data_IF_397514343774
#
_entry.id   IF_397514343774
#
_cell.length_a   1.000
_cell.length_b   1.000
_cell.length_c   1.000
_cell.angle_alpha   90.00
_cell.angle_beta   90.00
_cell.angle_gamma   90.00
#
_symmetry.space_group_name_H-M   'P 1'
#
loop_
_entity.id
_entity.type
_entity.pdbx_description
1 polymer ?
#
# COMPACT_ATOMS: atom_id res chain seq x y z
N UNK A 1 -10.57 -20.74 -8.97
CA UNK A 1 -10.12 -19.47 -9.66
C UNK A 1 -9.16 -18.23 -9.50
N UNK A 2 -8.38 -17.77 -10.65
CA UNK A 2 -7.71 -16.77 -9.90
C UNK A 2 -8.97 -15.39 -9.99
N UNK A 3 -8.40 -14.72 -8.90
CA UNK A 3 -8.78 -13.36 -8.07
C UNK A 3 -9.27 -12.41 -9.47
N UNK A 4 -10.50 -12.35 -9.81
CA UNK A 4 -10.39 -10.68 -10.14
C UNK A 4 -10.10 -9.15 -9.90
N UNK A 5 -9.96 -9.39 -8.61
CA UNK A 5 -9.93 -8.10 -8.02
C UNK A 5 -8.29 -7.90 -7.73
N UNK A 6 -7.74 -8.84 -7.33
CA UNK A 6 -6.37 -9.18 -6.88
C UNK A 6 -5.27 -9.31 -7.87
N UNK A 7 -5.17 -8.96 -8.98
CA UNK A 7 -3.62 -9.56 -10.33
C UNK A 7 -2.90 -9.98 -9.61
N UNK A 8 -2.26 -10.93 -9.72
CA UNK A 8 -1.04 -12.18 -9.46
C UNK A 8 -1.31 -12.11 -7.95
N UNK A 9 -2.09 -12.33 -7.23
CA UNK A 9 -2.16 -12.95 -5.78
C UNK A 9 -1.33 -14.32 -5.76
N UNK A 10 -0.69 -14.09 -4.71
CA UNK A 10 0.27 -15.54 -4.66
C UNK A 10 -0.22 -15.95 -3.11
N UNK A 11 -1.31 -15.39 -2.05
CA UNK A 11 -1.78 -15.68 -0.95
C UNK A 11 -3.34 -15.58 -1.01
N UNK A 12 -3.69 -16.87 -0.59
CA UNK A 12 -5.32 -16.73 -0.09
C UNK A 12 -5.34 -16.73 1.28
N UNK A 13 -6.49 -16.06 1.64
CA UNK A 13 -6.90 -15.19 3.20
C UNK A 13 -8.11 -16.47 3.56
N UNK A 14 -7.87 -16.86 5.14
CA UNK A 14 -9.47 -17.14 5.40
C UNK A 14 -9.97 -16.61 6.08
N UNK A 15 -11.32 -16.20 5.58
CA UNK A 15 -12.28 -15.23 6.28
C UNK A 15 -12.79 -15.62 7.74
N UNK A 16 -12.32 -14.77 9.13
CA UNK A 16 -12.78 -15.24 9.97
C UNK A 16 -14.50 -15.79 10.36
N UNK A 17 -15.36 -15.03 9.53
CA UNK A 17 -16.76 -15.28 9.49
C UNK A 17 -17.18 -16.79 9.32
N UNK A 18 -16.96 -17.07 7.67
CA UNK A 18 -16.89 -18.39 6.98
C UNK A 18 -15.94 -19.15 7.36
N UNK A 19 -14.87 -19.08 7.73
CA UNK A 19 -13.50 -20.33 7.75
C UNK A 19 -12.94 -20.84 6.51
N UNK A 20 -14.09 -20.27 5.40
CA UNK A 20 -13.77 -20.07 3.91
C UNK A 20 -12.39 -19.50 3.47
N UNK A 21 -11.98 -20.14 2.27
CA UNK A 21 -10.63 -19.61 2.05
C UNK A 21 -10.62 -18.63 0.50
N UNK A 22 -10.26 -17.93 0.10
CA UNK A 22 -11.01 -16.62 -0.79
C UNK A 22 -9.44 -15.93 -0.87
N UNK A 23 -9.33 -15.52 -2.18
CA UNK A 23 -8.10 -14.80 -2.77
C UNK A 23 -8.38 -13.20 -2.44
N UNK A 24 -9.25 -12.74 -2.11
CA UNK A 24 -9.09 -11.35 -1.30
C UNK A 24 -10.47 -11.10 -1.19
N UNK A 25 -10.90 -10.00 -0.03
CA UNK A 25 -11.95 -9.69 0.75
C UNK A 25 -13.39 -9.60 -0.33
N UNK A 26 -12.84 -8.40 -1.69
CA UNK A 26 -14.20 -8.23 -2.87
C UNK A 26 -14.49 -9.81 -3.08
N UNK A 27 -13.82 -10.96 -3.71
CA UNK A 27 -13.96 -12.09 -3.63
C UNK A 27 -14.92 -12.82 -2.45
N UNK A 28 -14.97 -12.68 -1.03
CA UNK A 28 -15.89 -12.74 -0.22
C UNK A 28 -17.05 -12.43 -0.32
N UNK A 29 -17.47 -11.23 -0.32
CA UNK A 29 -18.36 -10.58 -0.61
C UNK A 29 -19.69 -10.76 -2.17
N UNK A 30 -18.43 -11.56 -3.18
CA UNK A 30 -19.49 -11.83 -4.02
C UNK A 30 -19.74 -13.10 -3.89
N UNK A 31 -19.70 -13.49 -3.11
CA UNK A 31 -19.57 -15.42 -3.31
C UNK A 31 -20.64 -15.81 -1.63
N UNK A 32 -20.88 -14.87 -0.46
CA UNK A 32 -21.15 -14.63 0.45
C UNK A 32 -22.17 -13.52 0.99
N UNK A 33 -23.53 -14.15 0.89
CA UNK A 33 -24.60 -12.96 1.58
C UNK A 33 -24.20 -12.31 2.80
N UNK A 34 -22.80 -12.09 3.18
CA UNK A 34 -22.55 -11.39 4.28
C UNK A 34 -21.43 -10.93 4.21
N UNK A 35 -20.88 -9.63 5.00
CA UNK A 35 -19.75 -8.91 4.53
C UNK A 35 -18.62 -9.30 5.69
N UNK A 36 -17.15 -9.44 5.01
CA UNK A 36 -16.24 -10.21 5.44
C UNK A 36 -15.82 -9.29 6.80
N UNK A 37 -16.25 -10.23 7.90
CA UNK A 37 -15.73 -9.75 9.47
C UNK A 37 -14.43 -9.40 9.41
N UNK A 38 -14.09 -8.39 10.37
CA UNK A 38 -12.47 -7.49 10.12
C UNK A 38 -11.53 -8.21 11.56
N UNK A 39 -10.58 -8.94 11.27
CA UNK A 39 -10.08 -9.32 12.43
C UNK A 39 -8.50 -9.03 12.50
N UNK A 40 -7.82 -8.53 13.73
CA UNK A 40 -6.47 -8.15 13.73
C UNK A 40 -5.37 -8.85 13.36
N UNK A 41 -5.86 -10.43 13.59
CA UNK A 41 -4.72 -11.44 13.29
C UNK A 41 -5.87 -11.95 11.97
N UNK A 42 -4.81 -12.07 10.98
CA UNK A 42 -5.44 -12.87 9.34
C UNK A 42 -4.50 -13.93 9.78
N UNK A 43 -5.19 -15.33 9.37
CA UNK A 43 -4.67 -16.53 8.50
C UNK A 43 -4.59 -16.57 7.09
N UNK A 44 -3.07 -16.78 6.55
CA UNK A 44 -3.43 -16.28 5.19
C UNK A 44 -2.44 -17.94 4.77
N UNK A 45 -2.15 -18.04 3.51
CA UNK A 45 -1.69 -19.51 2.86
C UNK A 45 -0.89 -19.29 2.16
N UNK A 46 0.61 -19.63 1.66
CA UNK A 46 1.28 -19.44 0.49
C UNK A 46 0.63 -19.44 -0.73
N UNK A 47 0.17 -19.30 -1.87
CA UNK A 47 0.10 -20.21 -2.89
C UNK A 47 1.25 -20.74 -3.80
N UNK A 48 2.23 -20.34 -3.48
CA UNK A 48 3.58 -21.16 -4.14
C UNK A 48 3.85 -22.32 -2.81
N UNK A 49 4.16 -22.25 -1.80
CA UNK A 49 4.70 -23.04 -0.80
C UNK A 49 3.24 -23.94 -0.24
N UNK A 50 2.00 -23.57 0.00
CA UNK A 50 0.93 -24.22 0.27
C UNK A 50 1.34 -24.49 1.86
N UNK A 51 2.22 -23.38 2.89
CA UNK A 51 2.35 -23.30 4.27
C UNK A 51 1.25 -22.30 4.72
N UNK A 52 0.40 -22.57 5.39
CA UNK A 52 -0.20 -21.87 6.72
C UNK A 52 0.51 -20.49 7.52
N UNK A 53 0.20 -19.46 7.62
CA UNK A 53 1.28 -18.53 8.45
C UNK A 53 -0.01 -17.91 9.15
N UNK A 54 0.52 -16.84 10.26
CA UNK A 54 -0.57 -16.15 10.83
C UNK A 54 0.20 -14.76 10.78
N UNK A 55 -0.79 -14.01 10.47
CA UNK A 55 -0.43 -12.36 10.52
C UNK A 55 -0.97 -11.45 11.01
N UNK A 56 -0.76 -10.59 12.05
CA UNK A 56 -0.94 -9.36 13.02
C UNK A 56 -1.17 -8.39 11.76
N UNK A 57 -2.34 -7.73 11.38
CA UNK A 57 -2.52 -6.55 10.76
C UNK A 57 -1.89 -5.05 11.13
N UNK A 58 -2.42 -5.37 13.03
CA UNK A 58 -2.03 -4.31 13.48
C UNK A 58 -0.39 -4.17 13.83
N UNK A 59 0.10 -5.05 13.52
CA UNK A 59 1.66 -4.55 13.56
C UNK A 59 2.10 -4.53 12.10
N UNK A 60 1.56 -4.46 11.30
CA UNK A 60 2.40 -4.56 9.86
C UNK A 60 3.08 -4.02 9.23
N UNK A 61 3.95 -4.33 9.03
CA UNK A 61 5.66 -3.74 8.29
C UNK A 61 5.81 -4.32 7.07
N UNK A 62 7.24 -3.49 6.50
CA UNK A 62 7.85 -4.03 5.16
C UNK A 62 8.12 -5.70 5.06
N UNK A 63 8.53 -6.21 6.06
CA UNK A 63 8.84 -7.52 6.16
C UNK A 63 7.65 -8.90 6.04
N UNK A 64 6.04 -8.09 6.17
CA UNK A 64 5.08 -8.78 6.16
C UNK A 64 4.62 -9.00 4.49
N UNK A 65 5.16 -8.07 4.09
CA UNK A 65 5.11 -8.24 2.44
C UNK A 65 5.51 -9.59 1.60
N UNK A 66 6.19 -10.30 2.52
CA UNK A 66 6.88 -11.59 1.84
C UNK A 66 6.40 -13.03 2.89
N UNK A 67 6.00 -13.80 2.37
CA UNK A 67 5.86 -15.42 2.95
C UNK A 67 7.33 -15.61 3.75
N UNK A 68 6.87 -15.88 4.72
CA UNK A 68 8.13 -16.30 5.86
C UNK A 68 8.82 -18.10 5.33
N UNK A 69 8.04 -18.52 4.81
CA UNK A 69 8.72 -20.01 4.03
C UNK A 69 9.29 -19.76 2.66
N UNK A 70 8.93 -18.77 1.91
CA UNK A 70 9.17 -19.68 0.50
C UNK A 70 9.98 -17.79 0.28
N UNK A 71 9.81 -16.99 1.10
CA UNK A 71 10.18 -15.18 0.72
C UNK A 71 9.68 -14.71 -0.52
N UNK A 72 8.57 -14.63 -1.27
CA UNK A 72 8.34 -14.62 -2.30
C UNK A 72 7.12 -13.52 -2.04
N UNK A 73 7.35 -12.06 -2.00
CA UNK A 73 5.81 -10.92 -2.27
C UNK A 73 4.39 -11.67 -2.55
N UNK A 74 3.36 -11.04 -2.03
CA UNK A 74 2.13 -11.88 -1.69
C UNK A 74 1.50 -11.23 -3.05
N UNK A 75 2.05 -10.53 -3.34
CA UNK A 75 1.60 -9.42 -4.71
C UNK A 75 2.56 -9.43 -5.33
N UNK A 76 2.48 -9.93 -7.01
CA UNK A 76 4.03 -9.79 -7.54
C UNK A 76 3.82 -9.23 -8.46
N UNK A 77 4.39 -7.37 -9.10
CA UNK A 77 4.48 -6.70 -9.94
C UNK A 77 4.24 -7.57 -11.29
N UNK A 78 3.35 -7.46 -12.08
CA UNK A 78 2.91 -7.77 -13.31
C UNK A 78 3.66 -7.40 -14.39
N UNK A 79 4.47 -8.40 -14.28
CA UNK A 79 5.53 -8.06 -15.93
C UNK A 79 4.31 -8.33 -17.31
N UNK A 80 4.13 -7.34 -17.85
CA UNK A 80 3.79 -7.37 -18.94
C UNK A 80 5.29 -7.55 -19.56
N UNK A 81 4.69 -8.48 -21.19
CA UNK A 81 5.94 -8.58 -22.20
C UNK A 81 6.28 -7.05 -22.57
N UNK A 82 5.51 -6.56 -22.36
CA UNK A 82 5.82 -4.54 -22.99
C UNK A 82 6.82 -4.19 -22.11
N UNK A 83 6.98 -4.88 -20.89
CA UNK A 83 7.95 -4.29 -20.03
C UNK A 83 9.11 -4.53 -19.95
N UNK A 84 9.66 -6.22 -20.50
CA UNK A 84 10.63 -7.00 -21.05
C UNK A 84 11.07 -6.06 -22.41
N UNK A 85 9.94 -5.84 -23.08
CA UNK A 85 10.54 -5.35 -24.39
C UNK A 85 11.29 -4.00 -24.32
N UNK A 86 10.42 -3.36 -23.45
CA UNK A 86 11.14 -1.51 -22.68
C UNK A 86 12.61 -1.81 -22.13
N UNK A 87 12.54 -2.37 -21.10
CA UNK A 87 14.11 -2.40 -20.56
C UNK A 87 15.30 -3.30 -21.57
N UNK A 88 14.86 -4.16 -22.70
CA UNK A 88 16.03 -4.28 -23.78
C UNK A 88 15.96 -3.20 -24.31
N UNK A 89 14.89 -2.84 -25.01
CA UNK A 89 15.16 -1.48 -25.97
C UNK A 89 15.83 0.19 -25.25
N UNK A 90 15.52 0.05 -24.11
CA UNK A 90 16.14 1.39 -23.66
C UNK A 90 17.66 1.14 -23.48
N UNK A 91 18.39 0.07 -23.34
CA UNK A 91 19.70 0.16 -23.22
C UNK A 91 20.17 0.16 -24.82
N UNK A 92 19.36 -0.36 -25.58
CA UNK A 92 20.03 -0.17 -27.33
C UNK A 92 19.45 1.25 -27.83
N UNK A 93 18.62 1.94 -27.55
CA UNK A 93 18.06 3.05 -28.17
C UNK A 93 19.10 4.01 -27.49
N UNK A 94 19.87 3.69 -26.41
CA UNK A 94 20.61 4.90 -25.88
C UNK A 94 21.85 4.54 -26.50
N UNK A 95 22.20 3.72 -26.56
CA UNK A 95 23.31 3.28 -27.42
C UNK A 95 23.16 3.63 -29.05
N UNK A 96 22.14 4.03 -29.63
CA UNK A 96 21.73 4.05 -31.04
C UNK A 96 21.85 5.85 -30.97
N UNK A 97 21.33 7.03 -29.77
CA UNK A 97 21.23 8.19 -29.38
C UNK A 97 22.72 8.73 -29.57
N UNK A 98 23.86 7.51 -28.36
CA UNK A 98 25.21 7.85 -28.43
C UNK A 98 25.87 7.48 -30.02
N UNK A 99 25.55 6.55 -30.89
CA UNK A 99 26.02 6.90 -32.20
C UNK A 99 24.85 7.88 -33.64
N UNK A 100 24.66 8.77 -33.44
CA UNK A 100 24.70 9.77 -33.90
C UNK A 100 25.52 9.63 -35.29
N UNK A 101 25.00 9.56 -36.54
CA UNK A 101 25.42 9.91 -37.88
C UNK A 101 26.10 8.97 -38.63
N UNK A 102 25.85 8.23 -39.47
CA UNK A 102 26.19 7.98 -41.06
C UNK A 102 25.90 6.69 -41.91
N UNK A 103 24.42 6.36 -41.42
CA UNK A 103 23.85 5.60 -42.53
C UNK A 103 22.25 6.16 -43.31
N UNK A 104 22.22 6.74 -43.63
CA UNK A 104 21.26 7.67 -44.89
C UNK A 104 21.76 6.90 -45.87
N UNK A 105 21.63 5.70 -45.99
CA UNK A 105 21.71 5.21 -47.83
C UNK A 105 20.52 4.28 -47.83
N UNK A 106 19.46 4.28 -48.38
CA UNK A 106 19.01 3.62 -49.34
C UNK A 106 17.97 2.49 -48.99
N UNK A 107 16.39 3.05 -48.48
CA UNK A 107 15.55 2.33 -49.39
C UNK A 107 14.62 3.20 -50.29
N UNK A 108 14.67 3.05 -51.37
CA UNK A 108 14.09 3.99 -52.19
C UNK A 108 12.64 2.88 -52.51
N UNK A 109 11.30 3.79 -52.48
CA UNK A 109 10.18 3.71 -53.65
C UNK A 109 9.84 2.74 -54.40
N UNK A 110 8.57 2.35 -54.59
CA UNK A 110 7.39 3.08 -54.89
C UNK A 110 6.67 2.47 -54.94
N UNK A 111 5.38 2.82 -54.20
CA UNK A 111 4.06 2.56 -55.09
C UNK A 111 2.83 1.67 -54.70
N UNK A 112 2.86 1.27 -53.65
CA UNK A 112 1.50 0.59 -52.81
C UNK A 112 0.90 1.06 -51.80
N UNK A 113 0.97 2.08 -51.04
CA UNK A 113 0.39 2.44 -49.80
C UNK A 113 -0.57 4.00 -50.04
N UNK A 114 -0.59 4.32 -51.28
CA UNK A 114 -1.34 5.45 -51.55
C UNK A 114 -3.14 4.91 -52.04
N UNK A 115 -3.86 4.61 -50.94
CA UNK A 115 -5.35 4.60 -51.15
C UNK A 115 -5.51 3.81 -49.30
N UNK A 116 -5.43 4.63 -48.12
CA UNK A 116 -6.12 4.50 -46.95
C UNK A 116 -6.68 6.21 -46.71
N UNK A 117 -6.77 6.73 -46.89
CA UNK A 117 -7.87 7.91 -46.10
C UNK A 117 -6.77 8.96 -45.46
N UNK A 118 -6.77 9.93 -46.36
CA UNK A 118 -6.98 11.57 -45.75
C UNK A 118 -7.93 11.97 -44.70
N UNK A 119 -7.38 12.09 -43.10
CA UNK A 119 -8.29 12.58 -42.15
C UNK A 119 -7.54 13.95 -42.64
N UNK A 120 -7.91 15.31 -42.83
CA UNK A 120 -6.84 16.10 -42.95
C UNK A 120 -6.98 17.15 -41.18
N UNK A 121 -5.33 16.61 -41.03
CA UNK A 121 -5.05 18.04 -39.87
C UNK A 121 -4.82 19.20 -40.41
N UNK A 122 -6.00 20.12 -40.46
CA UNK A 122 -5.73 21.23 -41.02
C UNK A 122 -5.13 21.54 -39.51
N UNK A 123 -3.27 22.18 -40.00
CA UNK A 123 -2.55 23.37 -39.40
C UNK A 123 -3.22 24.15 -38.59
N UNK A 124 -3.07 23.59 -37.14
CA UNK A 124 -2.87 24.51 -35.78
C UNK A 124 -1.67 24.86 -34.99
N UNK A 125 -1.34 26.53 -35.39
CA UNK A 125 -0.06 26.33 -35.16
C UNK A 125 0.39 26.29 -34.00
N UNK A 126 2.00 26.14 -33.80
CA UNK A 126 3.33 26.26 -32.66
C UNK A 126 2.58 27.85 -32.13
N UNK A 127 3.02 27.82 -30.49
CA UNK A 127 2.68 28.76 -29.86
C UNK A 127 2.35 28.35 -28.28
N UNK A 128 3.52 27.30 -27.68
CA UNK A 128 3.36 26.88 -26.65
C UNK A 128 4.85 26.34 -25.86
N UNK A 129 5.61 27.84 -25.68
CA UNK A 129 7.04 27.20 -25.39
C UNK A 129 7.61 28.56 -24.04
N UNK A 130 6.44 29.39 -23.67
CA UNK A 130 7.43 30.38 -22.76
C UNK A 130 6.52 30.29 -21.27
N UNK A 131 5.25 29.55 -20.85
CA UNK A 131 4.62 29.38 -19.87
C UNK A 131 5.14 28.49 -18.51
N UNK A 132 6.24 27.74 -19.29
CA UNK A 132 6.64 26.65 -17.98
C UNK A 132 7.97 27.14 -17.30
N UNK A 133 8.87 28.03 -17.45
CA UNK A 133 9.69 29.00 -16.73
C UNK A 133 9.13 29.71 -15.89
N UNK A 134 7.60 30.64 -15.86
CA UNK A 134 6.97 31.14 -14.72
C UNK A 134 6.59 30.32 -13.96
N UNK A 135 5.63 29.27 -14.14
CA UNK A 135 5.28 28.58 -13.45
C UNK A 135 6.27 27.85 -11.91
N UNK A 136 7.39 27.77 -12.24
CA UNK A 136 8.62 26.99 -11.66
C UNK A 136 8.92 27.93 -10.57
N UNK A 137 9.10 29.03 -11.19
CA UNK A 137 9.79 30.56 -9.99
C UNK A 137 8.69 30.62 -9.23
N UNK A 138 6.98 30.63 -9.34
CA UNK A 138 6.22 31.07 -8.95
C UNK A 138 6.06 30.01 -7.32
N UNK A 139 6.39 28.55 -7.84
CA UNK A 139 6.21 27.52 -7.09
C UNK A 139 7.22 27.65 -5.80
N UNK A 140 8.17 28.21 -6.41
CA UNK A 140 9.52 27.85 -5.61
C UNK A 140 9.55 29.51 -4.57
N UNK A 141 9.14 30.53 -4.64
CA UNK A 141 8.20 31.45 -3.71
C UNK A 141 7.46 31.09 -2.77
N UNK A 142 6.60 30.32 -3.30
CA UNK A 142 5.10 29.94 -2.55
C UNK A 142 6.14 29.10 -1.45
N UNK A 143 6.65 28.28 -1.45
CA UNK A 143 7.95 27.44 -0.57
C UNK A 143 8.76 28.04 -0.27
N UNK A 144 9.15 29.34 -0.30
CA UNK A 144 10.30 30.09 0.46
C UNK A 144 9.16 30.61 1.60
N UNK A 145 7.81 31.17 0.94
CA UNK A 145 6.86 31.55 2.02
C UNK A 145 6.34 31.05 3.08
N UNK A 146 5.81 29.64 2.89
CA UNK A 146 5.80 28.90 3.66
C UNK A 146 6.49 28.66 4.85
N UNK A 147 8.18 28.55 4.51
CA UNK A 147 8.72 28.20 5.49
C UNK A 147 9.12 29.28 6.47
N UNK A 148 8.97 30.29 5.94
CA UNK A 148 9.37 31.59 6.85
C UNK A 148 7.99 31.52 7.84
N UNK A 149 6.58 31.21 7.66
CA UNK A 149 5.46 31.05 8.59
C UNK A 149 5.50 29.88 9.33
N UNK A 150 6.12 29.13 9.60
CA UNK A 150 6.85 27.92 9.97
C UNK A 150 7.72 28.19 11.04
N UNK A 151 8.34 29.35 10.72
CA UNK A 151 9.71 29.60 11.55
C UNK A 151 9.04 30.45 13.27
N UNK A 152 7.75 30.90 12.99
CA UNK A 152 7.35 32.04 14.01
C UNK A 152 6.45 31.36 14.98
N UNK A 153 5.91 29.93 15.11
CA UNK A 153 5.30 29.40 15.56
C UNK A 153 6.18 28.48 17.00
N UNK A 154 7.23 28.55 17.02
CA UNK A 154 7.98 27.84 18.00
C UNK A 154 8.26 28.81 19.31
N UNK A 155 6.94 29.02 19.95
CA UNK A 155 6.63 29.88 21.50
C UNK A 155 5.71 29.65 22.02
N UNK A 156 5.23 28.35 21.88
CA UNK A 156 4.54 28.18 23.19
C UNK A 156 4.55 26.49 23.59
N UNK A 157 5.19 26.30 24.81
CA UNK A 157 5.45 25.03 25.75
C UNK A 157 4.07 24.89 25.50
N UNK A 158 3.80 23.69 25.43
CA UNK A 158 2.68 22.71 25.69
C UNK A 158 3.13 21.92 27.17
N UNK A 159 1.89 22.09 28.40
CA UNK A 159 1.93 21.33 29.52
C UNK A 159 0.90 20.23 29.70
N UNK A 160 1.97 18.76 29.38
CA UNK A 160 0.83 18.22 29.60
C UNK A 160 1.30 16.64 30.04
N UNK A 161 2.51 16.48 30.51
CA UNK A 161 2.69 15.54 30.81
C UNK A 161 3.00 15.15 32.76
N UNK A 162 2.65 16.16 33.72
CA UNK A 162 2.57 15.71 34.98
C UNK A 162 1.37 15.29 35.41
N UNK A 163 -0.14 15.28 34.46
CA UNK A 163 -1.32 15.18 34.40
C UNK A 163 -1.48 13.84 34.49
N UNK A 164 -0.46 13.02 33.36
CA UNK A 164 -0.92 11.98 33.18
C UNK A 164 -0.12 10.76 34.56
N UNK A 165 0.42 10.91 35.16
CA UNK A 165 1.16 9.93 36.59
C UNK A 165 0.25 9.89 37.69
N UNK A 166 -0.09 11.03 37.96
CA UNK A 166 -1.34 11.20 38.96
C UNK A 166 -2.38 10.33 38.92
N UNK A 167 -2.97 10.26 37.86
CA UNK A 167 -3.70 9.68 37.29
C UNK A 167 -3.84 8.00 37.32
N UNK A 168 -2.39 7.24 36.98
CA UNK A 168 -1.97 6.23 37.02
C UNK A 168 -1.68 5.85 38.36
N UNK A 169 -1.48 6.39 39.24
CA UNK A 169 -1.16 6.03 40.78
C UNK A 169 -2.52 6.23 41.75
N UNK A 170 -3.62 6.75 41.26
CA UNK A 170 -4.99 6.78 41.88
C UNK A 170 -5.74 5.10 41.57
N UNK A 171 -5.32 4.79 39.94
CA UNK A 171 -6.52 3.51 39.61
C UNK A 171 -5.54 2.35 40.51
N UNK A 172 -4.24 2.64 40.32
CA UNK A 172 -3.25 1.00 41.25
C UNK A 172 -4.27 1.10 42.86
N UNK A 173 -4.11 2.27 43.82
CA UNK A 173 -4.25 1.99 44.62
C UNK A 173 -6.30 1.53 45.16
N UNK A 174 -7.16 1.58 44.00
CA UNK A 174 -8.39 0.85 43.91
C UNK A 174 -9.04 -0.62 43.63
N UNK A 175 -7.37 -0.35 43.09
CA UNK A 175 -7.73 -2.39 42.16
C UNK A 175 -6.88 -3.09 43.62
N UNK A 176 -5.99 -2.66 44.73
CA UNK A 176 -5.57 -3.47 45.69
C UNK A 176 -6.58 -2.76 46.74
N UNK A 177 -7.48 -2.66 46.42
CA UNK A 177 -8.88 -2.69 47.81
C UNK A 177 -9.69 -3.74 47.43
N UNK A 178 -9.94 -3.65 46.18
CA UNK A 178 -11.05 -4.45 45.81
C UNK A 178 -10.57 -5.95 46.19
N UNK A 179 -8.96 -6.32 46.30
CA UNK A 179 -8.56 -7.60 46.46
C UNK A 179 -9.06 -8.20 47.41
N UNK A 180 -8.80 -7.47 48.53
CA UNK A 180 -8.62 -7.39 49.83
C UNK A 180 -10.03 -8.14 50.82
N UNK A 181 -11.12 -7.48 49.86
CA UNK A 181 -12.62 -7.91 50.19
C UNK A 181 -13.28 -9.28 49.90
N UNK A 182 -12.24 -9.73 49.06
CA UNK A 182 -12.57 -11.33 48.50
C UNK A 182 -11.78 -12.54 49.35
N UNK A 183 -11.43 -12.36 50.30
CA UNK A 183 -11.28 -13.82 51.23
C UNK A 183 -11.32 -13.14 52.64
N UNK A 184 -12.81 -13.37 52.89
CA UNK A 184 -13.58 -13.56 54.28
C UNK A 184 -14.81 -15.25 53.85
N UNK A 185 -13.90 -15.68 54.36
CA UNK A 185 -14.59 -17.03 54.39
C UNK A 185 -15.55 -17.28 55.53
N UNK A 186 -16.89 -17.66 54.95
CA UNK A 186 -18.25 -17.58 55.67
C UNK A 186 -17.68 -18.81 56.29
N UNK A 187 -17.89 -18.63 57.83
CA UNK A 187 -17.65 -19.82 58.97
C UNK A 187 -19.00 -19.97 58.64
N UNK A 188 -19.76 -21.31 58.13
CA UNK A 188 -20.71 -21.97 58.69
C UNK A 188 -20.78 -23.20 59.52
N UNK A 189 -20.90 -23.41 60.69
CA UNK A 189 -21.27 -23.90 62.03
C UNK A 189 -22.21 -25.30 61.51
N UNK A 190 -21.79 -26.37 61.69
CA UNK A 190 -22.41 -27.26 61.96
C UNK A 190 -23.97 -28.11 63.18
N UNK A 191 -24.78 -27.56 62.75
CA UNK A 191 -25.82 -27.51 63.55
C UNK A 191 -26.51 -29.18 63.26
N UNK A 192 -25.61 -29.81 64.55
CA UNK A 192 -25.90 -30.60 66.10
C UNK A 192 -27.72 -31.78 65.38
N UNK A 193 -27.73 -32.55 66.05
CA UNK A 193 -28.29 -34.00 66.03
C UNK A 193 -30.04 -34.51 65.32
#
# INVERSE_FOLDING_TARGET
MPCKHVLNSTVSIRAPCCLKWFECFECHDEFMDHPMSTSPVLTLACLCCRMLFKKDLALFGDQDEVCPHCEQRWIKPGETNEGFLFGMFQEEFDRSIAFGCERSRGIKSTSELDKIGHINDDEESLQEDEESGNKRQEMEERRKKMMRLKGKKKGKKSPSKEQHEEKEEEQKEQEQEQEQEQDNPINSDPVVS
#
